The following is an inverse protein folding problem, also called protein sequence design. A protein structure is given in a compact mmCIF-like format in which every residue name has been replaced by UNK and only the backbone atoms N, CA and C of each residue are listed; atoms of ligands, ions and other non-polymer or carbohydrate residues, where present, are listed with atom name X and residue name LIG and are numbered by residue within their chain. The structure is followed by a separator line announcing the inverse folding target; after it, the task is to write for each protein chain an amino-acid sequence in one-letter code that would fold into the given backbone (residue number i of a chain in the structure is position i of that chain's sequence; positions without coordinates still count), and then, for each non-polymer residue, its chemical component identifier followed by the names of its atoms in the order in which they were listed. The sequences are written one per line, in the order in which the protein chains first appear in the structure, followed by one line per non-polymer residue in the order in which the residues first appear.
data_IF_738924036104
#
_entry.id   IF_738924036104
#
_cell.length_a   1.000
_cell.length_b   1.000
_cell.length_c   1.000
_cell.angle_alpha   90.00
_cell.angle_beta   90.00
_cell.angle_gamma   90.00
#
_symmetry.space_group_name_H-M   'P 1'
#
loop_
_entity.id
_entity.type
_entity.pdbx_description
1 polymer ?
#
# COMPACT_ATOMS: atom_id res chain seq x y z
N UNK A 1 -12.77 -1.04 -7.88
CA UNK A 1 -11.40 -1.36 -8.24
C UNK A 1 -10.97 0.27 -8.29
N UNK A 2 -11.80 0.71 -9.57
CA UNK A 2 -10.99 2.00 -10.29
C UNK A 2 -11.02 3.38 -9.56
N UNK A 3 -12.32 3.47 -8.81
CA UNK A 3 -12.30 4.60 -7.87
C UNK A 3 -11.00 4.77 -7.29
N UNK A 4 -10.82 3.16 -5.94
CA UNK A 4 -9.77 3.24 -4.95
C UNK A 4 -8.43 3.80 -6.14
N UNK A 5 -8.20 3.34 -6.99
CA UNK A 5 -7.07 3.85 -8.03
C UNK A 5 -6.75 5.32 -7.96
N UNK A 6 -7.79 5.78 -8.63
CA UNK A 6 -8.39 7.41 -8.83
C UNK A 6 -7.88 8.23 -7.60
N UNK A 7 -8.48 7.63 -6.86
CA UNK A 7 -8.12 8.45 -5.30
C UNK A 7 -6.26 7.89 -4.84
N UNK A 8 -5.92 6.76 -5.05
CA UNK A 8 -4.81 6.93 -4.77
C UNK A 8 -3.64 7.79 -5.64
N UNK A 9 -3.58 7.96 -7.42
CA UNK A 9 -3.28 8.59 -8.20
C UNK A 9 -3.48 10.08 -8.13
N UNK A 10 -4.83 10.04 -7.78
CA UNK A 10 -4.81 12.04 -7.54
C UNK A 10 -4.16 12.61 -6.24
N UNK A 11 -3.96 11.81 -5.23
CA UNK A 11 -3.38 12.02 -3.76
C UNK A 11 -2.28 12.51 -3.96
N UNK A 12 -1.63 12.44 -5.55
CA UNK A 12 -0.31 13.18 -5.90
C UNK A 12 -0.33 14.68 -6.24
N UNK A 13 -2.14 15.04 -6.63
CA UNK A 13 -1.72 15.97 -7.30
C UNK A 13 -2.29 17.10 -6.24
N UNK A 14 -2.54 17.08 -4.94
CA UNK A 14 -3.77 18.13 -4.46
C UNK A 14 -3.93 18.11 -3.46
N UNK A 15 -2.66 19.00 -2.59
CA UNK A 15 -2.29 19.18 -1.16
C UNK A 15 -2.97 19.08 -0.13
N UNK A 16 -4.41 19.70 -0.50
CA UNK A 16 -5.36 19.74 0.75
C UNK A 16 -5.97 18.27 1.04
N UNK A 17 -6.42 17.27 0.25
CA UNK A 17 -7.01 16.00 0.46
C UNK A 17 -5.94 14.82 0.20
N UNK A 18 -4.55 14.85 -0.11
CA UNK A 18 -4.23 13.99 0.00
C UNK A 18 -3.94 12.36 0.70
N UNK A 19 -3.89 12.89 2.17
CA UNK A 19 -3.87 12.04 2.74
C UNK A 19 -5.54 11.43 3.01
N UNK A 20 -6.66 11.98 2.80
CA UNK A 20 -7.47 11.34 2.79
C UNK A 20 -8.50 10.70 1.82
N UNK A 21 -7.38 10.92 0.70
CA UNK A 21 -7.50 10.44 -0.80
C UNK A 21 -6.65 8.66 -0.69
N UNK A 22 -5.61 9.41 0.08
CA UNK A 22 -5.00 8.10 0.08
C UNK A 22 -5.73 6.49 1.26
N UNK A 23 -6.20 7.18 2.05
CA UNK A 23 -6.99 6.53 3.78
C UNK A 23 -8.08 5.89 2.58
N UNK A 24 -8.94 6.66 2.13
CA UNK A 24 -9.90 6.36 1.27
C UNK A 24 -9.63 5.11 0.13
N UNK A 25 -8.65 5.28 -0.26
CA UNK A 25 -7.97 4.80 -1.84
C UNK A 25 -7.94 3.25 -1.39
N UNK A 26 -6.86 2.92 -0.11
CA UNK A 26 -6.78 2.16 0.25
C UNK A 26 -8.08 1.41 1.60
N UNK A 27 -8.37 2.11 1.96
CA UNK A 27 -10.11 1.54 2.59
C UNK A 27 -10.48 0.77 2.05
N UNK A 28 -10.91 1.58 0.44
CA UNK A 28 -11.75 0.92 -0.72
C UNK A 28 -11.04 -0.93 -0.73
N UNK A 29 -9.96 -0.94 -1.16
CA UNK A 29 -9.34 -1.82 -1.29
C UNK A 29 -9.08 -2.89 -0.06
N UNK A 30 -9.25 -2.49 1.17
CA UNK A 30 -9.14 -3.77 2.53
C UNK A 30 -9.91 -3.97 2.40
N UNK A 31 -11.50 -3.15 1.87
CA UNK A 31 -13.18 -3.70 1.95
C UNK A 31 -13.29 -4.80 0.92
N UNK A 32 -12.53 -4.72 -0.38
CA UNK A 32 -12.88 -5.29 -1.29
C UNK A 32 -12.54 -6.68 -1.35
N UNK A 33 -11.22 -6.75 -0.43
CA UNK A 33 -10.62 -8.31 -0.10
C UNK A 33 -11.59 -9.25 0.44
N UNK A 34 -12.89 -8.37 1.18
CA UNK A 34 -13.63 -8.96 2.30
C UNK A 34 -14.36 -9.94 1.31
N UNK A 35 -14.70 -9.67 0.17
CA UNK A 35 -15.63 -10.35 -1.06
C UNK A 35 -14.88 -11.49 -1.37
N UNK A 36 -13.78 -11.61 -1.04
CA UNK A 36 -12.75 -13.07 -1.12
C UNK A 36 -12.74 -13.38 -2.67
N UNK A 37 -11.90 -14.50 -2.47
CA UNK A 37 -10.73 -15.11 -3.48
C UNK A 37 -11.79 -14.79 -5.14
N UNK A 38 -12.85 -15.20 -5.39
CA UNK A 38 -13.83 -14.98 -6.30
C UNK A 38 -13.70 -13.66 -7.17
N UNK A 39 -13.88 -12.58 -6.37
CA UNK A 39 -13.98 -11.24 -6.81
C UNK A 39 -12.26 -10.32 -7.07
N UNK A 40 -11.60 -11.13 -5.98
CA UNK A 40 -10.12 -10.67 -6.10
C UNK A 40 -9.67 -10.72 -7.12
N UNK A 41 -9.48 -12.20 -7.24
CA UNK A 41 -9.04 -13.07 -8.51
C UNK A 41 -8.64 -11.61 -9.64
N UNK A 42 -9.89 -11.40 -10.08
CA UNK A 42 -10.09 -10.04 -11.54
C UNK A 42 -9.21 -9.04 -11.50
N UNK A 43 -8.67 -8.89 -10.00
CA UNK A 43 -7.68 -7.20 -9.29
C UNK A 43 -6.74 -7.84 -9.30
N UNK A 44 -6.22 -9.00 -8.89
CA UNK A 44 -4.91 -9.23 -8.20
C UNK A 44 -3.67 -8.77 -8.61
N UNK A 45 -3.56 -8.37 -10.00
CA UNK A 45 -2.28 -8.27 -11.24
C UNK A 45 -2.38 -6.49 -10.29
N UNK A 46 -3.52 -6.01 -10.52
CA UNK A 46 -3.49 -4.63 -9.81
C UNK A 46 -2.90 -4.04 -9.12
N UNK A 47 -3.48 -5.16 -8.01
CA UNK A 47 -3.56 -4.60 -6.24
C UNK A 47 -2.22 -5.21 -5.94
N UNK A 48 -1.67 -6.07 -6.69
CA UNK A 48 -0.10 -6.38 -6.39
C UNK A 48 1.30 -5.26 -6.65
N UNK A 49 0.66 -4.73 -8.20
CA UNK A 49 1.20 -3.66 -8.51
C UNK A 49 1.26 -2.26 -7.73
N UNK A 50 -0.02 -2.14 -7.09
CA UNK A 50 -0.08 -0.67 -6.20
C UNK A 50 0.51 -1.21 -5.18
N UNK A 51 0.66 -2.30 -4.26
CA UNK A 51 1.75 -2.34 -3.04
C UNK A 51 2.96 -2.63 -3.36
N UNK A 52 3.53 -3.17 -4.44
CA UNK A 52 5.03 -2.54 -4.98
C UNK A 52 5.10 -1.23 -4.87
N UNK A 53 4.16 -0.79 -5.41
CA UNK A 53 4.52 1.32 -5.22
C UNK A 53 4.46 1.85 -4.43
N UNK A 54 4.05 1.45 -3.03
CA UNK A 54 3.52 1.76 -2.03
C UNK A 54 4.45 1.75 -0.94
N UNK A 55 5.71 0.71 -1.18
CA UNK A 55 6.91 0.28 -0.21
C UNK A 55 7.82 0.85 -1.16
N UNK A 56 8.91 1.01 0.08
CA UNK A 56 10.05 1.60 -1.16
C UNK A 56 10.69 0.11 -1.47
N UNK A 57 11.36 -0.38 -2.28
CA UNK A 57 11.80 -1.30 -3.12
C UNK A 57 13.04 -1.64 -2.82
N UNK A 58 14.09 -1.28 -2.45
CA UNK A 58 15.65 -0.91 -1.80
C UNK A 58 15.47 -0.22 -0.36
N UNK A 59 17.08 -0.57 -0.24
CA UNK A 59 16.98 0.29 1.04
C UNK A 59 17.27 1.68 0.66
N UNK A 60 17.74 1.90 -0.90
CA UNK A 60 18.49 3.44 -1.41
C UNK A 60 17.30 3.93 -1.66
N UNK A 61 16.06 3.63 -1.77
CA UNK A 61 14.62 4.48 -2.33
C UNK A 61 14.13 4.94 -0.72
N UNK A 62 14.57 4.25 0.12
CA UNK A 62 13.85 4.57 1.36
C UNK A 62 14.83 5.77 1.84
N UNK A 63 15.99 5.82 1.86
CA UNK A 63 17.20 6.85 2.14
C UNK A 63 16.66 7.73 1.00
N UNK A 64 16.45 8.17 -0.28
CA UNK A 64 16.15 8.93 -1.11
C UNK A 64 14.75 9.63 -0.51
N UNK A 65 13.99 8.69 -0.04
CA UNK A 65 12.26 9.19 0.51
C UNK A 65 12.48 10.09 1.55
N UNK A 66 13.68 9.56 2.64
CA UNK A 66 13.82 10.30 3.69
C UNK A 66 14.37 11.55 3.51
N UNK A 67 15.12 12.21 2.54
CA UNK A 67 15.61 13.07 2.15
C UNK A 67 14.68 14.37 1.09
N UNK A 68 13.89 13.95 1.17
CA UNK A 68 13.01 14.62 -0.17
C UNK A 68 11.21 14.71 0.41
N UNK A 69 10.97 14.45 2.12
CA UNK A 69 9.79 14.59 2.45
C UNK A 69 9.79 15.54 3.32
N UNK A 70 8.63 16.79 3.03
CA UNK A 70 8.28 17.49 4.50
C UNK A 70 7.05 17.14 5.08
N UNK A 71 6.75 17.56 6.14
CA UNK A 71 6.16 16.26 7.55
C UNK A 71 4.63 16.31 6.77
N UNK A 72 4.12 16.68 5.39
CA UNK A 72 2.81 16.69 4.99
C UNK A 72 2.95 15.49 3.86
N UNK A 73 4.33 15.58 3.06
CA UNK A 73 4.37 14.22 2.38
C UNK A 73 4.82 13.19 3.44
N UNK A 74 5.64 13.45 4.42
CA UNK A 74 5.38 12.04 5.58
C UNK A 74 4.34 11.38 5.71
N UNK A 75 3.49 12.24 6.19
CA UNK A 75 2.32 11.74 6.53
C UNK A 75 1.16 11.12 5.49
N UNK A 76 1.36 11.66 4.38
CA UNK A 76 1.05 10.88 3.24
C UNK A 76 1.19 9.73 2.68
N UNK A 77 2.87 9.35 2.71
CA UNK A 77 3.44 8.60 2.62
C UNK A 77 3.29 7.30 3.53
N UNK A 78 3.45 7.74 4.90
CA UNK A 78 2.90 6.95 6.31
C UNK A 78 1.05 6.22 6.06
N UNK A 79 0.27 7.03 5.85
CA UNK A 79 -0.86 6.74 5.77
C UNK A 79 -0.82 5.75 4.65
N UNK A 80 -0.41 5.82 3.49
CA UNK A 80 -0.47 4.92 2.43
C UNK A 80 0.26 3.94 2.41
N UNK A 81 0.99 3.45 3.01
CA UNK A 81 1.67 2.02 4.05
C UNK A 81 0.85 1.57 5.01
N UNK A 82 0.42 2.37 5.81
CA UNK A 82 -0.65 2.30 7.10
C UNK A 82 -2.04 1.25 6.36
N UNK A 83 -2.31 1.98 5.31
CA UNK A 83 -3.47 1.49 4.77
C UNK A 83 -3.04 0.34 3.62
N UNK A 84 -1.90 0.21 2.74
CA UNK A 84 -1.28 -0.79 2.33
C UNK A 84 -0.99 -2.24 3.07
N UNK A 85 -0.94 -2.24 3.88
CA UNK A 85 -0.72 -2.98 5.39
C UNK A 85 -2.15 -3.31 5.69
N UNK A 86 -3.05 -2.75 6.03
CA UNK A 86 -4.07 -3.14 6.15
C UNK A 86 -4.93 -3.86 4.95
N UNK A 87 -4.91 -3.38 3.99
CA UNK A 87 -5.58 -4.60 2.51
C UNK A 87 -4.42 -5.93 2.39
N UNK A 88 -3.40 -5.78 2.67
CA UNK A 88 -2.62 -7.48 2.71
C UNK A 88 -3.15 -8.22 3.55
N UNK A 89 -3.57 -7.14 4.77
CA UNK A 89 -3.91 -8.27 5.90
C UNK A 89 -5.34 -9.14 5.93
N UNK A 90 -6.20 -8.14 5.17
CA UNK A 90 -7.40 -8.45 4.88
C UNK A 90 -7.36 -9.18 3.61
N UNK A 91 -6.56 -9.03 2.67
CA UNK A 91 -6.58 -9.86 1.51
C UNK A 91 -5.99 -11.73 2.14
N UNK A 92 -5.00 -11.52 3.04
CA UNK A 92 -4.31 -13.17 3.43
C UNK A 92 -5.58 -13.09 4.27
N UNK A 93 -6.52 -12.91 4.82
CA UNK A 93 -7.56 -13.49 5.93
C UNK A 93 -8.81 -13.48 4.62
N UNK A 94 -8.75 -13.19 3.52
CA UNK A 94 -10.25 -13.28 3.15
C UNK A 94 -9.65 -14.02 1.32
N UNK A 95 -8.75 -14.13 1.23
CA UNK A 95 -8.55 -14.69 -0.22
C UNK A 95 -6.97 -15.68 0.06
N UNK A 96 -7.18 -16.53 0.73
CA UNK A 96 -6.39 -17.38 1.18
C UNK A 96 -5.76 -18.35 -0.15
N UNK A 97 -7.02 -18.59 -1.39
CA UNK A 97 -6.82 -19.74 -2.64
C UNK A 97 -5.80 -18.94 -3.40
N UNK A 98 -5.46 -17.24 -3.27
CA UNK A 98 -4.78 -16.66 -3.92
C UNK A 98 -3.58 -16.29 -3.48
N UNK A 99 -3.16 -17.23 -2.36
CA UNK A 99 -2.29 -16.58 -1.68
C UNK A 99 -0.74 -18.31 -2.16
N UNK A 100 -0.63 -18.23 -3.63
CA UNK A 100 0.27 -18.87 -4.14
C UNK A 100 1.58 -18.73 -3.49
N UNK A 101 2.50 -19.73 -3.91
CA UNK A 101 4.12 -19.33 -3.85
C UNK A 101 4.51 -18.06 -4.41
N UNK A 102 4.36 -17.77 -5.80
CA UNK A 102 4.10 -16.26 -6.56
C UNK A 102 3.86 -15.66 -5.78
N UNK A 103 2.99 -15.18 -5.18
CA UNK A 103 2.36 -14.51 -4.67
C UNK A 103 2.77 -13.45 -3.48
N UNK A 104 3.37 -14.64 -2.64
CA UNK A 104 3.48 -14.53 -0.86
C UNK A 104 5.18 -14.19 -1.33
N UNK A 105 6.02 -14.47 -2.09
CA UNK A 105 7.03 -14.06 -2.94
C UNK A 105 7.20 -12.52 -3.44
N UNK A 106 5.91 -12.47 -3.80
CA UNK A 106 5.70 -10.51 -4.04
C UNK A 106 5.25 -9.47 -3.11
N UNK A 107 4.76 -10.31 -2.06
CA UNK A 107 4.39 -9.70 -0.88
C UNK A 107 5.74 -9.84 0.53
N UNK A 108 6.21 -10.14 0.21
CA UNK A 108 7.48 -10.69 1.05
C UNK A 108 8.05 -9.51 1.44
N UNK A 109 8.78 -8.75 0.19
CA UNK A 109 9.86 -7.35 0.31
C UNK A 109 9.60 -6.69 0.79
N UNK A 110 7.87 -6.07 0.55
CA UNK A 110 7.63 -4.75 0.87
C UNK A 110 7.12 -4.98 2.58
N UNK A 111 7.30 -5.86 3.15
CA UNK A 111 7.52 -6.06 4.68
C UNK A 111 8.44 -5.93 5.66
N UNK A 112 9.27 -6.42 5.59
CA UNK A 112 10.44 -5.43 6.29
C UNK A 112 10.78 -4.06 6.07
N UNK A 113 10.73 -3.38 4.56
CA UNK A 113 10.66 -2.45 4.52
C UNK A 113 9.81 -1.14 5.23
N UNK A 114 8.51 -1.80 5.60
CA UNK A 114 7.52 -0.77 6.23
C UNK A 114 7.69 -0.94 7.52
N UNK A 115 8.46 -2.11 8.60
CA UNK A 115 9.37 -1.99 9.37
C UNK A 115 10.59 -1.23 9.92
N UNK A 116 11.33 -1.22 8.71
CA UNK A 116 12.44 -0.66 8.80
C UNK A 116 12.21 1.14 8.86
N UNK A 117 11.64 1.55 8.37
CA UNK A 117 10.91 2.68 8.32
C UNK A 117 10.46 3.44 9.68
N UNK A 118 9.67 2.28 9.95
CA UNK A 118 9.15 2.98 11.40
C UNK A 118 9.91 2.71 12.57
N UNK A 119 11.21 2.11 12.64
CA UNK A 119 12.66 1.91 13.49
C UNK A 119 12.93 3.34 13.17
N UNK A 120 13.25 3.56 12.38
CA UNK A 120 13.94 4.61 11.81
C UNK A 120 13.55 6.18 12.28
N UNK A 121 12.01 6.32 12.51
CA UNK A 121 11.15 7.37 12.91
C UNK A 121 11.49 8.36 13.56
N UNK A 122 12.04 7.39 15.00
CA UNK A 122 11.95 7.85 16.90
C UNK A 122 13.66 8.14 16.66
N UNK A 123 14.58 8.03 16.00
CA UNK A 123 15.46 8.32 16.23
C UNK A 123 16.30 9.80 15.11
#
# INVERSE_FOLDING_TARGET
MTLAEDLLCSATQNSRLSAQRTQAGWLLIAALMTLGSAVVSHHLARVLLLWKCVFPVTPKDLETEKSRGDSFTWQVTLEGRAGALCAIKSFVSHCGDLLTEEVIQRLLPPLPCAVDLLTQLGS
#
